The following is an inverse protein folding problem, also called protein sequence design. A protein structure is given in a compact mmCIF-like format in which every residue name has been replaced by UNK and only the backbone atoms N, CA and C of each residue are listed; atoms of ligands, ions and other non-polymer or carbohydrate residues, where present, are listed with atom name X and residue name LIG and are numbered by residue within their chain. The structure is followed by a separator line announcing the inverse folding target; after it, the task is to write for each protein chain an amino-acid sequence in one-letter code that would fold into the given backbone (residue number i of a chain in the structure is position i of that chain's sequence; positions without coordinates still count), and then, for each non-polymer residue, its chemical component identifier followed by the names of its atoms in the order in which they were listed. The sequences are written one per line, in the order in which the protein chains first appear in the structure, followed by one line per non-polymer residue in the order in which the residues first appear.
data_IF_986765387811
#
_entry.id   IF_986765387811
#
_cell.length_a   1.000
_cell.length_b   1.000
_cell.length_c   1.000
_cell.angle_alpha   90.00
_cell.angle_beta   90.00
_cell.angle_gamma   90.00
#
_symmetry.space_group_name_H-M   'P 1'
#
loop_
_entity.id
_entity.type
_entity.pdbx_description
1 polymer ?
#
# COMPACT_ATOMS: atom_id res chain seq x y z
N UNK A 1 1.23 27.45 -12.59
CA UNK A 1 0.85 26.88 -11.47
C UNK A 1 2.32 26.00 -10.73
N UNK A 2 2.83 26.35 -10.09
CA UNK A 2 3.88 26.26 -9.52
C UNK A 2 4.51 24.53 -9.55
N UNK A 3 5.00 23.91 -9.82
CA UNK A 3 5.00 22.49 -9.24
C UNK A 3 5.94 22.82 -7.85
N UNK A 4 5.48 22.26 -7.21
CA UNK A 4 5.21 22.20 -5.77
C UNK A 4 6.51 21.33 -5.16
N UNK A 5 7.28 20.05 -5.97
CA UNK A 5 8.07 19.28 -5.68
C UNK A 5 9.17 19.73 -5.35
N UNK A 6 9.87 20.96 -5.68
CA UNK A 6 11.03 21.62 -5.59
C UNK A 6 11.59 22.26 -4.10
N UNK A 7 10.83 22.63 -3.02
CA UNK A 7 11.03 23.10 -1.99
C UNK A 7 9.91 23.35 -1.31
N UNK A 8 10.41 24.07 -0.14
CA UNK A 8 9.20 24.69 1.01
C UNK A 8 8.38 26.19 0.27
N UNK A 9 7.17 26.39 0.99
CA UNK A 9 6.59 27.70 0.26
C UNK A 9 6.98 28.68 0.50
N UNK A 10 7.18 29.46 -0.18
CA UNK A 10 7.91 30.92 0.51
C UNK A 10 6.83 31.39 1.42
N UNK A 11 6.89 31.46 2.71
CA UNK A 11 6.18 32.11 4.01
C UNK A 11 7.14 33.15 4.79
N UNK A 12 6.07 33.78 5.49
CA UNK A 12 7.34 34.71 6.39
C UNK A 12 7.22 33.99 7.69
N UNK A 13 8.69 34.56 8.41
CA UNK A 13 9.26 33.85 9.73
C UNK A 13 8.68 35.07 10.97
N UNK A 14 8.19 34.86 12.15
CA UNK A 14 7.41 35.67 13.18
C UNK A 14 8.99 35.35 14.27
N UNK A 15 9.41 37.02 14.22
CA UNK A 15 10.49 37.28 15.11
C UNK A 15 9.99 38.47 16.17
N UNK A 16 10.43 37.48 17.46
CA UNK A 16 9.79 37.93 18.57
C UNK A 16 11.16 38.68 19.82
N UNK A 17 10.96 39.91 20.25
CA UNK A 17 11.57 40.77 20.81
C UNK A 17 13.03 40.41 21.61
N UNK A 18 12.58 38.96 21.92
CA UNK A 18 14.03 37.86 22.61
C UNK A 18 14.41 37.55 21.47
N UNK A 19 14.49 37.67 20.16
CA UNK A 19 15.03 36.93 19.33
C UNK A 19 14.88 35.54 19.29
N UNK A 20 13.48 34.91 19.57
CA UNK A 20 13.49 33.93 19.24
C UNK A 20 12.22 33.99 17.46
N UNK A 21 12.34 32.67 17.23
CA UNK A 21 11.91 33.02 15.91
C UNK A 21 11.07 31.92 15.51
N UNK A 22 10.06 31.59 14.71
CA UNK A 22 9.08 30.86 14.47
C UNK A 22 8.69 30.93 13.02
N UNK A 23 8.91 29.79 12.21
CA UNK A 23 8.48 29.95 10.83
C UNK A 23 8.01 28.60 10.76
N UNK A 24 6.91 28.48 10.37
CA UNK A 24 6.33 27.13 9.98
C UNK A 24 5.39 26.69 8.33
N UNK A 25 6.76 26.64 7.84
CA UNK A 25 6.59 26.62 5.97
C UNK A 25 5.67 25.80 5.53
N UNK A 26 4.64 25.83 5.22
CA UNK A 26 4.07 24.67 4.36
C UNK A 26 4.57 23.97 3.56
N UNK A 27 4.93 22.63 3.68
CA UNK A 27 5.50 21.34 2.33
C UNK A 27 4.89 20.61 2.18
N UNK A 28 4.96 20.08 1.13
CA UNK A 28 4.47 18.90 0.53
C UNK A 28 5.33 17.76 0.21
N UNK A 29 5.54 16.67 1.38
CA UNK A 29 6.71 15.66 1.40
C UNK A 29 6.27 14.31 1.04
N UNK A 30 6.92 14.12 -0.07
CA UNK A 30 7.16 12.65 -0.98
C UNK A 30 7.99 11.76 -0.12
N UNK A 31 8.12 10.76 0.68
CA UNK A 31 8.99 9.67 1.41
C UNK A 31 8.53 8.84 1.11
N UNK A 32 9.70 7.46 0.83
CA UNK A 32 9.73 6.42 0.28
C UNK A 32 9.79 5.73 1.54
N UNK A 33 8.73 4.78 1.53
CA UNK A 33 8.07 3.92 2.24
C UNK A 33 7.70 2.53 2.02
N UNK A 34 8.01 1.84 2.67
CA UNK A 34 8.41 0.08 2.20
C UNK A 34 7.32 -0.53 2.55
N UNK A 35 6.09 -0.65 1.65
CA UNK A 35 4.59 -1.02 1.84
C UNK A 35 4.88 -2.90 1.87
N UNK A 36 3.98 -3.34 3.11
CA UNK A 36 3.88 -4.71 3.25
C UNK A 36 2.25 -5.15 2.86
N UNK A 37 2.27 -5.81 1.66
CA UNK A 37 0.95 -6.19 0.95
C UNK A 37 0.92 -8.01 1.32
N UNK A 38 1.18 -8.26 2.29
CA UNK A 38 1.11 -9.71 2.41
C UNK A 38 -0.46 -10.00 3.18
N UNK A 39 -1.74 -9.26 3.85
CA UNK A 39 -2.68 -9.25 4.01
C UNK A 39 -3.70 -8.30 3.38
N UNK A 40 -3.43 -7.60 2.18
CA UNK A 40 -3.95 -6.81 1.74
C UNK A 40 -5.45 -7.37 1.34
N UNK A 41 -6.56 -6.46 1.59
CA UNK A 41 -6.31 -5.44 1.83
C UNK A 41 -6.47 -5.02 3.28
N UNK A 42 -6.32 -6.32 4.12
CA UNK A 42 -6.29 -6.01 5.90
C UNK A 42 -4.93 -5.76 6.17
N UNK A 43 -4.49 -4.74 5.36
CA UNK A 43 -3.08 -4.52 6.02
C UNK A 43 -3.08 -2.73 7.00
N UNK A 44 -1.80 -2.75 8.02
CA UNK A 44 -1.47 -1.93 8.52
C UNK A 44 -0.12 -1.42 8.13
N UNK A 45 0.23 -0.24 7.53
CA UNK A 45 1.10 0.45 6.92
C UNK A 45 2.22 1.12 7.98
N UNK A 46 3.55 1.27 8.07
CA UNK A 46 4.00 1.92 8.88
C UNK A 46 5.52 2.92 7.99
N UNK A 47 4.83 3.90 8.04
CA UNK A 47 5.72 4.66 7.13
C UNK A 47 6.66 5.68 8.15
N UNK A 48 7.96 6.14 7.95
CA UNK A 48 9.04 6.54 8.52
C UNK A 48 9.28 7.67 7.55
N UNK A 49 9.30 8.99 8.48
CA UNK A 49 9.49 10.20 7.80
C UNK A 49 10.94 10.63 8.45
N UNK A 50 12.02 11.14 8.04
CA UNK A 50 13.55 11.30 9.22
C UNK A 50 13.70 12.94 8.90
N UNK A 51 13.55 13.82 9.70
CA UNK A 51 14.03 15.30 9.82
C UNK A 51 15.36 15.25 10.69
N UNK A 52 16.36 15.95 9.65
CA UNK A 52 17.38 16.38 10.24
C UNK A 52 18.20 17.34 9.71
N UNK A 53 19.15 17.99 10.46
CA UNK A 53 20.39 18.84 9.68
C UNK A 53 20.85 18.04 8.64
N UNK A 54 21.20 18.29 7.51
CA UNK A 54 22.57 17.53 6.57
C UNK A 54 23.70 17.93 6.64
N UNK A 55 24.02 19.45 6.90
CA UNK A 55 25.37 19.62 7.13
C UNK A 55 26.12 19.84 8.59
N UNK A 56 25.59 20.27 9.07
CA UNK A 56 25.62 20.65 10.71
C UNK A 56 25.64 19.00 11.45
N UNK A 57 26.28 18.89 12.37
CA UNK A 57 26.25 17.92 13.65
C UNK A 57 25.55 18.50 14.77
N UNK A 58 25.29 17.73 15.69
CA UNK A 58 24.66 17.53 17.27
C UNK A 58 25.10 18.84 17.71
N UNK A 59 26.56 19.27 17.76
CA UNK A 59 27.00 20.36 18.46
C UNK A 59 27.14 21.89 17.70
N UNK A 60 26.61 21.75 16.58
CA UNK A 60 26.28 23.21 16.02
C UNK A 60 24.92 23.51 15.93
N UNK A 61 24.11 22.07 15.64
CA UNK A 61 22.44 21.90 15.59
C UNK A 61 21.74 21.38 15.88
N UNK A 62 21.06 21.26 17.15
CA UNK A 62 20.44 20.46 17.86
C UNK A 62 19.20 20.41 17.45
N UNK A 63 18.61 19.06 17.21
CA UNK A 63 17.38 19.49 16.60
C UNK A 63 16.54 18.60 17.70
N UNK A 64 15.51 19.46 18.45
CA UNK A 64 14.01 18.78 19.21
C UNK A 64 13.29 18.57 18.88
N UNK A 65 12.12 17.58 19.38
CA UNK A 65 10.90 17.71 19.25
C UNK A 65 10.06 19.10 19.97
N UNK A 66 9.37 19.32 19.44
CA UNK A 66 8.71 20.75 19.91
C UNK A 66 7.63 20.30 21.49
N UNK A 67 6.78 18.79 20.72
CA UNK A 67 5.86 18.10 21.73
C UNK A 67 5.84 16.64 21.33
N UNK A 68 5.65 15.28 22.58
CA UNK A 68 5.36 14.25 22.28
C UNK A 68 4.54 13.80 21.04
N UNK A 69 3.42 14.25 21.00
CA UNK A 69 2.47 14.38 19.61
C UNK A 69 2.82 15.42 18.87
N UNK A 70 1.63 14.75 17.75
CA UNK A 70 1.86 15.50 16.37
C UNK A 70 0.22 16.12 16.53
N UNK A 71 0.39 17.57 16.26
CA UNK A 71 -1.03 18.70 16.01
C UNK A 71 -1.82 17.57 15.05
N UNK A 72 -2.68 17.49 15.03
CA UNK A 72 -4.31 17.07 14.32
C UNK A 72 -5.01 17.36 14.24
N UNK A 73 -5.15 19.03 14.95
CA UNK A 73 -6.40 19.92 14.73
C UNK A 73 -7.22 20.19 13.49
N UNK A 74 -5.92 20.45 12.50
CA UNK A 74 -6.34 20.30 10.97
C UNK A 74 -6.53 19.31 10.08
N UNK A 75 -6.66 18.13 10.61
CA UNK A 75 -6.44 16.76 9.95
C UNK A 75 -7.35 16.78 8.98
N UNK A 76 -7.45 16.32 8.00
CA UNK A 76 -8.47 15.97 6.89
C UNK A 76 -8.00 14.49 6.88
N UNK A 77 -9.37 13.97 7.28
CA UNK A 77 -9.31 12.70 6.97
C UNK A 77 -9.28 12.07 5.21
N UNK A 78 -8.58 11.07 5.34
CA UNK A 78 -8.68 10.45 4.04
C UNK A 78 -9.49 9.88 3.59
N UNK A 79 -9.94 9.43 2.36
CA UNK A 79 -10.98 8.16 2.36
C UNK A 79 -10.53 6.66 1.57
N UNK A 80 -9.19 6.81 1.96
CA UNK A 80 -8.43 5.30 1.51
C UNK A 80 -8.00 4.89 2.97
N UNK A 81 -7.54 5.55 3.80
CA UNK A 81 -6.92 5.32 4.52
C UNK A 81 -6.93 5.95 6.02
N UNK A 82 -7.06 5.30 7.33
CA UNK A 82 -7.26 5.56 8.38
C UNK A 82 -5.63 5.78 9.01
N UNK A 83 -6.03 7.00 10.03
CA UNK A 83 -4.86 7.33 10.86
C UNK A 83 -4.31 6.92 12.09
N UNK A 84 -4.15 5.73 12.26
CA UNK A 84 -4.05 5.21 13.59
C UNK A 84 -3.16 5.76 14.82
N UNK A 85 -1.82 5.92 14.34
CA UNK A 85 -0.86 6.38 15.74
C UNK A 85 0.09 7.42 14.57
N UNK A 86 0.43 8.65 14.87
CA UNK A 86 1.68 8.86 14.94
C UNK A 86 2.90 8.81 16.25
N UNK A 87 3.88 8.02 15.82
CA UNK A 87 5.33 7.97 17.11
C UNK A 87 5.99 9.18 16.83
N UNK A 88 6.54 10.03 17.42
CA UNK A 88 7.52 10.55 17.36
C UNK A 88 8.96 10.29 18.17
N UNK A 89 9.98 10.02 17.42
CA UNK A 89 11.34 9.78 18.05
C UNK A 89 12.71 10.41 17.72
N UNK A 90 12.92 11.07 18.65
CA UNK A 90 14.23 11.82 18.70
C UNK A 90 15.69 10.75 18.38
N UNK A 91 16.38 10.38 17.69
CA UNK A 91 17.36 9.60 17.39
C UNK A 91 18.78 10.13 17.30
N UNK A 92 20.15 10.15 17.97
CA UNK A 92 21.50 10.15 17.52
C UNK A 92 22.29 9.49 17.04
N UNK A 93 22.22 9.54 15.71
CA UNK A 93 22.80 8.21 14.73
C UNK A 93 24.68 9.25 14.15
N UNK A 94 24.89 8.17 14.47
CA UNK A 94 26.72 8.42 13.69
C UNK A 94 26.83 7.55 12.23
N UNK A 95 26.99 8.60 11.63
CA UNK A 95 27.26 7.87 9.93
C UNK A 95 28.57 7.08 10.13
N UNK A 96 28.77 6.29 9.19
CA UNK A 96 30.38 5.81 8.60
C UNK A 96 31.11 7.25 7.89
N UNK A 97 30.25 8.04 7.46
CA UNK A 97 31.11 9.18 6.81
C UNK A 97 32.09 9.89 7.73
N UNK A 98 31.53 10.07 8.94
CA UNK A 98 31.85 11.38 9.90
C UNK A 98 31.73 10.63 11.72
N UNK A 99 32.93 11.49 12.23
CA UNK A 99 33.04 10.88 13.26
C UNK A 99 32.07 11.06 14.51
N UNK A 100 31.49 12.25 14.29
CA UNK A 100 30.48 13.43 15.09
C UNK A 100 29.05 12.52 14.63
N UNK A 101 28.15 12.79 16.16
CA UNK A 101 26.82 12.63 16.16
C UNK A 101 25.59 13.51 15.19
N UNK A 102 25.06 13.17 14.90
CA UNK A 102 24.24 14.21 13.62
C UNK A 102 22.47 13.51 14.60
N UNK A 103 21.97 14.82 15.11
CA UNK A 103 20.16 13.89 15.85
C UNK A 103 19.14 14.43 14.38
N UNK A 104 18.47 13.64 14.65
CA UNK A 104 17.10 13.48 13.33
C UNK A 104 16.29 13.18 14.70
N UNK A 105 14.81 13.34 13.96
CA UNK A 105 13.61 13.48 14.26
C UNK A 105 12.82 12.82 13.95
N UNK A 106 12.72 11.29 13.56
CA UNK A 106 11.86 10.01 12.96
C UNK A 106 10.59 9.59 13.74
N UNK A 107 9.19 10.72 12.37
CA UNK A 107 8.08 10.30 12.98
C UNK A 107 7.68 9.33 11.69
N UNK A 108 7.19 8.05 12.86
CA UNK A 108 5.83 6.93 12.09
C UNK A 108 4.82 7.23 12.28
N UNK A 109 4.46 7.51 11.02
CA UNK A 109 2.67 7.42 10.76
C UNK A 109 2.29 5.96 10.60
N UNK A 110 1.50 5.28 11.13
CA UNK A 110 1.06 4.51 11.44
C UNK A 110 -0.56 4.33 10.84
N UNK A 111 -0.82 3.73 9.53
CA UNK A 111 -2.18 3.77 8.85
C UNK A 111 -2.72 2.68 8.73
N UNK A 112 -4.13 2.56 8.02
CA UNK A 112 -4.73 1.24 8.06
C UNK A 112 -5.69 2.11 7.06
N UNK A 113 -5.47 0.66 5.92
CA UNK A 113 -6.51 0.54 4.59
C UNK A 113 -8.15 0.92 4.67
N UNK A 114 -8.62 1.52 4.21
CA UNK A 114 -10.37 1.39 4.39
C UNK A 114 -10.83 0.05 3.07
N UNK A 115 -11.25 -1.04 3.93
CA UNK A 115 -11.19 -1.94 2.85
C UNK A 115 -12.75 -2.52 2.30
N UNK A 116 -13.53 -1.80 2.30
CA UNK A 116 -15.13 -1.82 2.22
C UNK A 116 -15.11 -1.58 0.98
N UNK A 117 -14.09 -0.85 0.02
CA UNK A 117 -14.36 -0.59 -1.47
C UNK A 117 -13.52 -1.75 -2.00
N UNK A 118 -12.57 -2.71 -1.74
CA UNK A 118 -11.70 -3.80 -1.79
C UNK A 118 -12.70 -4.93 -2.22
N UNK A 119 -13.24 -5.08 -0.74
CA UNK A 119 -14.42 -6.12 -0.82
C UNK A 119 -15.80 -6.26 -1.68
N UNK A 120 -16.12 -4.72 -2.28
CA UNK A 120 -17.01 -4.73 -2.98
C UNK A 120 -16.71 -5.25 -4.76
N UNK A 121 -15.24 -4.41 -4.77
CA UNK A 121 -15.11 -4.28 -6.21
C UNK A 121 -13.74 -5.43 -6.36
N UNK A 122 -13.30 -6.21 -5.35
CA UNK A 122 -12.37 -7.40 -5.83
C UNK A 122 -12.71 -8.72 -5.03
N UNK A 123 -13.14 -8.89 -4.26
CA UNK A 123 -13.73 -9.88 -3.20
C UNK A 123 -14.88 -10.82 -3.60
N UNK A 124 -15.97 -9.88 -4.08
CA UNK A 124 -16.85 -10.55 -4.15
C UNK A 124 -17.21 -10.96 -5.77
N UNK A 125 -16.73 -10.04 -6.93
CA UNK A 125 -16.34 -10.33 -8.21
C UNK A 125 -15.17 -12.09 -7.96
N UNK A 126 -14.68 -12.34 -7.94
CA UNK A 126 -13.50 -13.04 -7.85
C UNK A 126 -14.41 -14.43 -6.97
N UNK A 127 -14.98 -14.00 -5.98
CA UNK A 127 -16.24 -15.29 -5.59
C UNK A 127 -16.93 -15.78 -6.45
N UNK A 128 -17.24 -14.50 -7.17
CA UNK A 128 -18.63 -14.90 -8.10
C UNK A 128 -18.16 -15.93 -9.09
N UNK A 129 -16.95 -15.59 -9.75
CA UNK A 129 -16.32 -16.05 -10.86
C UNK A 129 -16.29 -17.91 -10.25
N UNK A 130 -15.75 -17.94 -8.88
CA UNK A 130 -15.26 -19.24 -8.57
C UNK A 130 -16.78 -20.06 -8.79
N UNK A 131 -18.02 -19.72 -8.08
CA UNK A 131 -18.88 -19.86 -8.18
C UNK A 131 -19.50 -20.49 -9.34
N UNK A 132 -19.48 -19.63 -10.40
CA UNK A 132 -19.58 -19.93 -12.03
C UNK A 132 -18.65 -21.07 -12.35
N UNK A 133 -17.37 -21.27 -11.88
CA UNK A 133 -16.67 -21.97 -12.29
C UNK A 133 -17.18 -23.65 -12.14
N UNK A 134 -17.18 -24.05 -10.70
CA UNK A 134 -18.07 -24.98 -9.83
C UNK A 134 -19.10 -25.21 -10.69
N UNK A 135 -19.81 -24.37 -10.96
CA UNK A 135 -21.31 -24.68 -12.13
C UNK A 135 -21.28 -25.19 -13.35
N UNK A 136 -19.70 -25.01 -13.62
CA UNK A 136 -19.38 -25.62 -15.52
C UNK A 136 -19.10 -27.35 -15.24
N UNK A 137 -19.21 -27.96 -13.86
CA UNK A 137 -19.21 -29.18 -13.32
C UNK A 137 -20.62 -29.73 -13.44
N UNK A 138 -21.63 -29.36 -13.24
CA UNK A 138 -22.79 -29.54 -12.91
C UNK A 138 -23.40 -29.29 -14.22
N UNK A 139 -22.74 -28.93 -16.04
CA UNK A 139 -23.88 -28.50 -17.24
C UNK A 139 -23.40 -29.70 -16.95
N UNK A 140 -23.88 -30.49 -18.17
CA UNK A 140 -24.51 -31.82 -18.48
C UNK A 140 -23.37 -31.54 -20.24
N UNK A 141 -22.52 -32.43 -20.79
CA UNK A 141 -21.51 -32.57 -21.95
C UNK A 141 -22.37 -32.45 -23.09
N UNK A 142 -23.43 -33.06 -23.23
CA UNK A 142 -24.52 -33.12 -24.37
C UNK A 142 -25.16 -31.52 -24.77
N UNK A 143 -24.74 -30.39 -23.54
CA UNK A 143 -25.70 -28.90 -24.18
C UNK A 143 -24.19 -27.92 -24.99
N UNK A 144 -23.23 -28.78 -25.37
CA UNK A 144 -22.20 -27.91 -26.01
C UNK A 144 -21.79 -26.67 -25.39
N UNK A 145 -22.40 -26.39 -24.36
CA UNK A 145 -22.60 -24.94 -23.75
C UNK A 145 -21.19 -25.08 -22.70
N UNK A 146 -20.78 -26.04 -22.17
CA UNK A 146 -19.69 -26.27 -21.23
C UNK A 146 -18.50 -25.27 -21.61
N UNK A 147 -18.05 -26.09 -23.03
CA UNK A 147 -16.63 -25.15 -23.14
C UNK A 147 -16.52 -23.76 -23.35
N UNK A 148 -17.82 -23.25 -24.01
CA UNK A 148 -18.18 -21.93 -24.00
C UNK A 148 -18.14 -21.05 -22.31
N UNK A 149 -18.87 -21.50 -21.40
CA UNK A 149 -18.80 -20.80 -19.89
C UNK A 149 -17.29 -21.58 -19.63
N UNK A 150 -16.48 -22.61 -19.84
CA UNK A 150 -15.31 -22.39 -19.60
C UNK A 150 -14.16 -21.05 -19.92
N UNK A 151 -14.21 -21.28 -21.35
CA UNK A 151 -13.47 -20.08 -21.84
C UNK A 151 -14.05 -18.44 -21.51
N UNK A 152 -15.01 -18.92 -21.08
CA UNK A 152 -15.79 -17.33 -20.79
C UNK A 152 -14.90 -17.10 -19.45
N UNK A 153 -15.51 -17.92 -18.18
CA UNK A 153 -14.63 -17.92 -17.02
C UNK A 153 -13.24 -17.59 -16.75
N UNK A 154 -12.33 -18.68 -17.85
CA UNK A 154 -10.98 -18.19 -18.13
C UNK A 154 -10.11 -17.45 -18.26
N UNK A 155 -10.98 -15.97 -18.99
CA UNK A 155 -11.16 -15.33 -19.46
C UNK A 155 -11.49 -13.98 -18.82
N UNK A 156 -12.37 -14.06 -18.65
CA UNK A 156 -12.63 -13.43 -17.11
C UNK A 156 -11.81 -12.69 -16.10
N UNK A 157 -11.05 -14.20 -15.71
CA UNK A 157 -10.17 -14.59 -14.75
C UNK A 157 -8.83 -13.96 -14.97
N UNK A 158 -8.60 -13.88 -15.99
CA UNK A 158 -7.30 -13.43 -16.43
C UNK A 158 -7.81 -11.98 -16.52
N UNK A 159 -8.24 -11.41 -17.46
CA UNK A 159 -8.67 -9.68 -16.50
C UNK A 159 -8.43 -9.16 -15.80
N UNK A 160 -9.45 -10.07 -14.86
CA UNK A 160 -9.65 -9.67 -13.58
C UNK A 160 -8.15 -9.79 -12.68
N UNK A 161 -7.30 -10.98 -12.67
CA UNK A 161 -5.81 -10.73 -12.03
C UNK A 161 -5.06 -9.75 -13.22
N UNK A 162 -4.98 -9.30 -13.87
CA UNK A 162 -4.54 -8.26 -14.63
C UNK A 162 -4.68 -6.56 -14.06
N UNK A 163 -6.28 -7.03 -13.76
CA UNK A 163 -6.64 -5.40 -13.03
C UNK A 163 -5.76 -5.00 -11.33
N UNK A 164 -6.22 -6.83 -10.72
CA UNK A 164 -5.34 -6.87 -9.57
C UNK A 164 -3.73 -6.21 -9.37
N UNK A 165 -3.45 -6.81 -10.36
CA UNK A 165 -2.01 -6.54 -10.64
C UNK A 165 -1.55 -5.18 -10.79
N UNK A 166 -2.68 -4.63 -11.47
CA UNK A 166 -2.27 -2.96 -11.95
C UNK A 166 -2.43 -2.17 -11.03
N UNK A 167 -3.08 -2.76 -10.11
CA UNK A 167 -3.59 -1.77 -8.76
C UNK A 167 -2.28 -1.89 -7.80
N UNK A 168 -1.60 -3.17 -7.59
CA UNK A 168 -0.65 -3.49 -6.26
C UNK A 168 0.77 -3.06 -6.65
N UNK A 169 1.27 -2.39 -6.06
CA UNK A 169 3.18 -2.06 -6.17
C UNK A 169 3.55 -3.21 -6.79
N UNK A 170 4.65 -3.37 -7.58
CA UNK A 170 5.17 -4.50 -8.51
C UNK A 170 6.21 -4.48 -7.56
N UNK A 171 6.42 -5.56 -6.21
CA UNK A 171 7.11 -6.02 -5.48
C UNK A 171 7.06 -7.67 -5.59
N UNK A 172 8.28 -8.41 -5.58
CA UNK A 172 8.31 -9.41 -5.47
C UNK A 172 8.77 -10.04 -3.97
N UNK A 173 8.58 -9.19 -3.28
CA UNK A 173 9.31 -9.51 -1.63
C UNK A 173 7.98 -10.27 -0.85
N UNK A 174 6.92 -9.80 -1.03
CA UNK A 174 5.46 -10.24 -0.10
C UNK A 174 4.55 -10.19 -1.62
N UNK A 175 4.14 -11.59 -1.35
CA UNK A 175 2.85 -12.29 -2.64
C UNK A 175 1.55 -12.26 -1.44
N UNK A 176 0.78 -11.37 -1.76
CA UNK A 176 -0.43 -10.90 -1.86
C UNK A 176 -1.56 -12.36 -1.28
N UNK A 177 -2.07 -12.56 0.38
CA UNK A 177 -2.64 -13.71 0.47
C UNK A 177 -3.66 -14.01 -0.30
N UNK A 178 -4.32 -13.10 -0.71
CA UNK A 178 -5.30 -12.78 -1.94
C UNK A 178 -5.13 -13.49 -2.79
N UNK A 179 -4.54 -13.24 -3.61
CA UNK A 179 -3.84 -13.31 -4.75
C UNK A 179 -3.43 -15.04 -4.81
N UNK A 180 -2.91 -15.63 -3.81
CA UNK A 180 -2.32 -17.00 -3.34
C UNK A 180 -3.85 -17.61 -3.45
N UNK A 181 -5.21 -17.31 -2.35
CA UNK A 181 -5.81 -17.69 -1.96
C UNK A 181 -6.89 -18.06 -3.51
N UNK A 182 -6.83 -16.79 -4.24
CA UNK A 182 -7.66 -16.71 -5.52
C UNK A 182 -7.14 -17.61 -6.87
N UNK A 183 -5.75 -17.16 -6.63
CA UNK A 183 -4.77 -17.98 -7.85
C UNK A 183 -4.95 -19.84 -7.99
N UNK A 184 -4.95 -19.92 -6.86
CA UNK A 184 -4.16 -21.64 -6.56
C UNK A 184 -5.66 -22.24 -7.13
N UNK A 185 -6.94 -22.19 -6.11
CA UNK A 185 -8.38 -22.71 -6.95
C UNK A 185 -8.46 -22.52 -8.36
N UNK A 186 -7.85 -21.41 -9.06
CA UNK A 186 -8.66 -21.34 -10.43
C UNK A 186 -7.65 -22.34 -11.35
N UNK A 187 -6.06 -22.12 -10.78
CA UNK A 187 -5.14 -23.63 -11.32
C UNK A 187 -5.64 -24.74 -11.16
N UNK A 188 -6.33 -25.16 -10.23
CA UNK A 188 -6.73 -26.65 -9.80
C UNK A 188 -7.94 -26.93 -10.99
N UNK A 189 -8.79 -25.31 -10.83
CA UNK A 189 -9.66 -25.78 -11.58
C UNK A 189 -9.69 -26.12 -13.28
N UNK A 190 -8.66 -25.33 -13.72
CA UNK A 190 -7.74 -25.82 -14.78
C UNK A 190 -7.13 -26.66 -15.62
N UNK A 191 -6.87 -27.51 -14.63
CA UNK A 191 -6.09 -28.97 -14.76
C UNK A 191 -7.41 -29.96 -14.40
N UNK A 192 -7.96 -29.42 -13.92
CA UNK A 192 -9.28 -30.45 -13.69
C UNK A 192 -10.33 -30.57 -14.63
N UNK A 193 -10.63 -29.07 -15.46
CA UNK A 193 -11.09 -29.17 -16.62
C UNK A 193 -10.46 -29.86 -18.13
N UNK A 194 -9.29 -29.70 -17.89
CA UNK A 194 -8.33 -30.49 -18.97
C UNK A 194 -8.44 -31.60 -18.73
N UNK A 195 -8.19 -32.46 -17.37
CA UNK A 195 -8.32 -33.80 -17.38
C UNK A 195 -9.61 -34.61 -17.68
N UNK A 196 -10.78 -33.59 -17.18
CA UNK A 196 -11.74 -34.18 -17.61
C UNK A 196 -12.36 -33.67 -19.22
N UNK A 197 -12.10 -33.05 -20.11
CA UNK A 197 -11.74 -33.15 -21.30
C UNK A 197 -11.17 -34.58 -21.91
N UNK A 198 -9.82 -34.83 -21.26
CA UNK A 198 -9.11 -35.78 -21.65
C UNK A 198 -10.00 -36.83 -21.47
N UNK A 199 -10.73 -37.19 -20.40
CA UNK A 199 -11.19 -38.42 -20.28
C UNK A 199 -12.48 -38.53 -21.05
N UNK A 200 -13.11 -37.52 -21.43
CA UNK A 200 -14.41 -37.54 -22.00
C UNK A 200 -13.89 -37.72 -23.55
N UNK A 201 -13.11 -37.92 -24.20
CA UNK A 201 -12.12 -37.93 -25.37
C UNK A 201 -11.49 -39.02 -25.55
N UNK A 202 -11.37 -39.57 -24.30
CA UNK A 202 -10.85 -41.49 -24.31
C UNK A 202 -12.08 -42.46 -24.31
N UNK A 203 -13.30 -41.99 -23.79
CA UNK A 203 -14.35 -42.88 -23.41
C UNK A 203 -15.09 -42.68 -24.54
#
# INVERSE_FOLDING_TARGET
ADDFTTGYMQSKAMVSSDGTVFWPPPAKLRSSCKIDITYFPFDDQMCKMKFGSWIYDGFQVDVTNRSADVDLTNYVYSGEWDLLNIKVIRNEVRYTCCKEHYPDVTFTIVIRRRTLYYLFNIIFPCLWLTILSLLGFWLPPDSGEKITLGITVLLAFSVFMLLIAENMPATSEFVPLIGKLITTPFLLFLLLQVLLHILTLLV
#
